data_IF_116958285773
#
_entry.id   IF_116958285773
#
_cell.length_a   1.000
_cell.length_b   1.000
_cell.length_c   1.000
_cell.angle_alpha   90.00
_cell.angle_beta   90.00
_cell.angle_gamma   90.00
#
_symmetry.space_group_name_H-M   'P 1'
#
loop_
_entity.id
_entity.type
_entity.pdbx_description
1 polymer ?
#
# COMPACT_ATOMS: atom_id res chain seq x y z
N UNK A 1 20.15 -24.91 -15.94
CA UNK A 1 20.27 -24.85 -14.85
C UNK A 1 19.63 -23.80 -14.23
N UNK A 2 18.54 -22.94 -14.57
CA UNK A 2 18.36 -21.26 -14.02
C UNK A 2 16.91 -21.57 -13.69
N UNK A 3 16.36 -22.97 -13.12
CA UNK A 3 14.75 -22.63 -12.82
C UNK A 3 15.05 -22.74 -11.28
N UNK A 4 15.65 -23.00 -10.92
CA UNK A 4 15.55 -23.51 -9.22
C UNK A 4 15.97 -22.44 -8.39
N UNK A 5 16.75 -21.44 -8.81
CA UNK A 5 17.64 -20.03 -7.51
C UNK A 5 16.44 -18.96 -7.54
N UNK A 6 14.93 -18.78 -8.24
CA UNK A 6 14.52 -18.00 -7.98
C UNK A 6 13.37 -18.10 -7.08
N UNK A 7 12.77 -18.99 -5.84
CA UNK A 7 11.71 -19.02 -5.59
C UNK A 7 11.51 -17.76 -4.89
N UNK A 8 12.63 -16.96 -4.02
CA UNK A 8 12.31 -16.01 -3.33
C UNK A 8 12.44 -14.75 -3.48
N UNK A 9 12.83 -14.86 -4.78
CA UNK A 9 12.84 -12.94 -5.29
C UNK A 9 11.25 -12.86 -6.29
N UNK A 10 11.39 -14.15 -6.77
CA UNK A 10 9.64 -13.90 -7.93
C UNK A 10 8.36 -13.61 -6.69
N UNK A 11 8.82 -14.43 -4.83
CA UNK A 11 7.56 -14.27 -4.43
C UNK A 11 7.69 -12.45 -4.10
N UNK A 12 8.83 -12.11 -3.47
CA UNK A 12 8.35 -10.66 -3.46
C UNK A 12 8.09 -9.94 -4.66
N UNK A 13 8.79 -10.28 -5.51
CA UNK A 13 8.64 -9.07 -6.81
C UNK A 13 6.82 -9.75 -7.05
N UNK A 14 6.00 -11.11 -6.99
CA UNK A 14 4.53 -10.86 -6.72
C UNK A 14 3.99 -10.54 -5.88
N UNK A 15 4.67 -10.45 -4.34
CA UNK A 15 3.74 -9.38 -3.89
C UNK A 15 3.69 -8.03 -3.80
N UNK A 16 4.78 -7.61 -4.32
CA UNK A 16 4.68 -6.38 -4.74
C UNK A 16 3.72 -5.97 -6.18
N UNK A 17 3.80 -7.20 -7.47
CA UNK A 17 3.17 -6.85 -8.13
C UNK A 17 1.45 -6.77 -7.82
N UNK A 18 0.79 -7.81 -7.45
CA UNK A 18 -0.17 -8.07 -6.31
C UNK A 18 -0.74 -6.94 -5.98
N UNK A 19 0.26 -6.12 -4.81
CA UNK A 19 -0.12 -5.08 -4.11
C UNK A 19 -0.92 -4.10 -4.45
N UNK A 20 0.58 -3.49 -6.04
CA UNK A 20 0.40 -2.52 -6.75
C UNK A 20 -1.26 -2.74 -7.41
N UNK A 21 -1.32 -3.75 -8.06
CA UNK A 21 -2.69 -4.01 -8.90
C UNK A 21 -3.63 -3.63 -8.29
N UNK A 22 -4.09 -4.38 -7.21
CA UNK A 22 -5.16 -4.44 -6.34
C UNK A 22 -5.39 -3.12 -5.72
N UNK A 23 -3.86 -2.21 -5.13
CA UNK A 23 -4.25 -0.57 -4.63
C UNK A 23 -4.63 0.19 -5.87
N UNK A 24 -4.23 -0.16 -7.24
CA UNK A 24 -4.46 0.95 -8.29
C UNK A 24 -5.80 0.76 -8.66
N UNK A 25 -6.64 -0.89 -8.51
CA UNK A 25 -7.74 -0.87 -9.00
C UNK A 25 -8.66 0.02 -7.94
N UNK A 26 -8.17 -0.21 -6.89
CA UNK A 26 -8.74 0.52 -5.45
C UNK A 26 -9.05 2.13 -5.35
N UNK A 27 -7.65 2.29 -5.52
CA UNK A 27 -8.09 3.80 -6.31
C UNK A 27 -8.86 4.41 -7.20
N UNK A 28 -8.78 3.61 -8.66
CA UNK A 28 -9.59 3.91 -9.30
C UNK A 28 -10.83 4.08 -9.18
N UNK A 29 -11.50 3.24 -8.00
CA UNK A 29 -12.90 3.28 -7.87
C UNK A 29 -12.85 4.14 -6.85
N UNK A 30 -12.07 4.61 -6.09
CA UNK A 30 -12.50 5.58 -4.90
C UNK A 30 -12.40 7.06 -6.05
N UNK A 31 -11.18 7.27 -7.02
CA UNK A 31 -10.91 8.35 -7.56
C UNK A 31 -12.52 8.48 -8.60
N UNK A 32 -13.12 7.55 -9.61
CA UNK A 32 -14.34 7.46 -10.28
C UNK A 32 -15.55 8.06 -9.47
N UNK A 33 -15.63 7.18 -8.23
CA UNK A 33 -16.46 7.73 -7.14
C UNK A 33 -16.66 9.29 -6.91
N UNK A 34 -15.51 9.58 -6.57
CA UNK A 34 -15.44 11.40 -6.00
C UNK A 34 -15.73 12.25 -7.10
N UNK A 35 -15.29 11.62 -8.93
CA UNK A 35 -15.09 12.80 -9.48
C UNK A 35 -16.59 12.94 -9.92
N UNK A 36 -17.35 11.74 -9.58
CA UNK A 36 -19.09 11.71 -9.45
C UNK A 36 -19.79 12.50 -8.78
N UNK A 37 -19.24 12.35 -7.31
CA UNK A 37 -19.57 13.45 -6.39
C UNK A 37 -19.15 14.71 -6.77
N UNK A 38 -18.37 15.32 -7.31
CA UNK A 38 -17.51 16.84 -7.31
C UNK A 38 -18.41 17.29 -8.58
N UNK A 39 -19.03 16.02 -9.43
CA UNK A 39 -19.83 16.88 -11.18
C UNK A 39 -20.92 17.16 -10.25
N UNK A 40 -21.85 16.86 -9.24
CA UNK A 40 -22.81 17.70 -8.80
C UNK A 40 -22.49 19.16 -7.91
N UNK A 41 -23.24 20.50 -8.23
CA UNK A 41 -22.94 21.70 -7.53
C UNK A 41 -23.39 21.70 -6.59
N UNK A 42 -24.77 20.57 -6.28
CA UNK A 42 -25.08 20.88 -4.60
C UNK A 42 -24.08 20.17 -3.57
N UNK A 43 -23.28 19.20 -3.40
CA UNK A 43 -22.45 18.86 -2.82
C UNK A 43 -20.63 19.99 -2.50
N UNK A 44 -21.05 20.67 -3.02
CA UNK A 44 -19.36 21.76 -2.85
C UNK A 44 -19.57 22.46 -1.56
N UNK A 45 -21.01 22.94 -0.44
CA UNK A 45 -21.38 23.61 0.24
C UNK A 45 -21.75 22.44 1.67
N UNK A 46 -21.57 21.66 1.65
CA UNK A 46 -21.85 20.72 2.66
C UNK A 46 -20.82 20.66 3.74
N UNK A 47 -21.28 21.18 4.89
CA UNK A 47 -20.07 20.93 6.36
C UNK A 47 -19.58 19.31 6.39
N UNK A 48 -20.91 18.17 5.60
CA UNK A 48 -20.62 16.75 5.89
C UNK A 48 -19.23 16.55 5.02
N UNK A 49 -19.52 16.95 3.49
CA UNK A 49 -18.24 16.72 3.07
C UNK A 49 -17.10 17.52 3.58
N UNK A 50 -16.86 17.97 4.44
CA UNK A 50 -15.83 19.06 4.86
C UNK A 50 -14.90 17.76 6.45
N UNK A 51 -16.21 17.15 6.69
CA UNK A 51 -15.59 16.47 7.49
C UNK A 51 -15.27 14.88 7.74
N UNK A 52 -15.91 14.81 6.31
CA UNK A 52 -15.67 13.83 5.47
C UNK A 52 -13.85 13.69 4.93
N UNK A 53 -13.77 15.02 4.42
CA UNK A 53 -12.24 15.10 3.95
C UNK A 53 -10.80 14.95 4.96
N UNK A 54 -11.91 15.36 6.47
CA UNK A 54 -10.90 15.35 7.28
C UNK A 54 -10.03 14.16 8.06
N UNK A 55 -11.33 13.41 7.94
CA UNK A 55 -11.45 11.74 8.31
C UNK A 55 -10.53 11.15 7.26
N UNK A 56 -10.77 11.29 6.26
CA UNK A 56 -9.73 10.70 5.07
C UNK A 56 -8.14 10.99 5.44
N UNK A 57 -7.75 12.37 5.69
CA UNK A 57 -6.78 12.69 5.77
C UNK A 57 -6.12 11.60 6.73
N UNK A 58 -6.88 11.92 7.98
CA UNK A 58 -6.33 11.02 9.00
C UNK A 58 -6.44 9.76 8.79
N UNK A 59 -7.02 8.94 8.00
CA UNK A 59 -6.91 7.88 7.74
C UNK A 59 -5.76 7.39 6.54
N UNK A 60 -5.05 8.56 6.06
CA UNK A 60 -3.89 8.39 5.67
C UNK A 60 -3.18 8.39 6.27
N UNK A 61 -2.79 9.72 7.34
CA UNK A 61 -1.55 9.53 8.14
C UNK A 61 -1.50 8.73 8.78
N UNK A 62 -2.58 7.73 9.65
CA UNK A 62 -2.75 6.56 10.06
C UNK A 62 -1.95 5.52 9.35
N UNK A 63 -2.45 5.50 7.92
CA UNK A 63 -1.92 4.56 7.42
C UNK A 63 -0.27 4.79 6.83
N UNK A 64 0.28 5.50 6.95
CA UNK A 64 1.54 6.26 6.76
C UNK A 64 2.55 5.90 7.89
N UNK A 65 1.82 6.18 9.13
CA UNK A 65 2.81 6.11 10.68
C UNK A 65 2.71 4.50 10.67
N UNK A 66 1.45 3.66 10.47
CA UNK A 66 1.46 2.20 10.54
C UNK A 66 2.68 1.75 9.29
N UNK A 67 2.20 2.18 7.92
CA UNK A 67 3.76 1.56 6.74
C UNK A 67 5.31 2.02 7.23
N UNK A 68 5.17 3.48 8.24
CA UNK A 68 6.40 3.38 8.56
C UNK A 68 7.09 2.62 9.67
N UNK A 69 6.18 2.22 10.90
CA UNK A 69 6.67 1.16 11.64
C UNK A 69 6.89 0.12 11.07
N UNK A 70 5.87 -0.64 10.04
CA UNK A 70 6.15 -2.11 9.22
C UNK A 70 7.63 -1.85 8.39
N UNK A 71 7.49 -1.22 7.87
CA UNK A 71 8.77 -0.87 6.45
C UNK A 71 10.13 -1.00 7.80
N UNK A 72 9.99 0.17 8.75
CA UNK A 72 11.30 -0.03 9.76
C UNK A 72 11.52 -1.56 10.47
N UNK A 73 10.26 -2.43 10.88
CA UNK A 73 10.95 -3.62 11.03
C UNK A 73 11.88 -4.46 10.17
N UNK A 74 11.13 -4.31 8.46
CA UNK A 74 11.75 -5.12 7.75
C UNK A 74 13.27 -4.46 7.29
N UNK A 75 13.54 -3.32 7.10
CA UNK A 75 15.02 -2.69 7.24
C UNK A 75 15.55 -2.95 8.41
N UNK A 76 15.05 -3.13 9.73
CA UNK A 76 16.22 -3.92 10.57
C UNK A 76 16.34 -5.53 10.40
N UNK A 77 15.28 -6.71 10.44
CA UNK A 77 15.34 -7.76 9.66
C UNK A 77 16.43 -7.72 8.59
N UNK A 78 16.59 -6.96 7.43
CA UNK A 78 17.87 -6.76 6.60
C UNK A 78 18.91 -6.45 6.72
N UNK A 79 19.11 -5.35 7.40
CA UNK A 79 20.58 -4.59 8.40
C UNK A 79 21.01 -5.86 9.63
N UNK A 80 20.18 -6.40 10.71
CA UNK A 80 20.53 -7.95 10.93
C UNK A 80 20.99 -9.02 10.11
N UNK A 81 20.40 -9.17 8.69
CA UNK A 81 21.11 -9.76 8.05
C UNK A 81 22.52 -9.57 7.42
N UNK A 82 22.84 -8.15 6.97
CA UNK A 82 23.81 -7.82 6.27
C UNK A 82 25.17 -7.85 7.46
N UNK A 83 24.55 -7.24 9.02
CA UNK A 83 25.52 -7.35 9.83
C UNK A 83 26.19 -8.95 10.11
N UNK A 84 25.38 -10.26 10.16
CA UNK A 84 25.51 -11.16 10.16
C UNK A 84 26.55 -12.05 9.31
N UNK A 85 26.76 -11.14 7.77
CA UNK A 85 27.65 -11.50 6.70
C UNK A 85 26.78 -12.55 6.29
N UNK A 86 24.66 -12.97 6.18
CA UNK A 86 23.99 -13.63 5.42
C UNK A 86 23.59 -13.15 4.03
N UNK A 87 24.14 -11.99 3.23
CA UNK A 87 23.03 -11.46 2.36
C UNK A 87 23.96 -11.64 0.88
N UNK A 88 23.23 -12.47 0.33
CA UNK A 88 23.53 -12.92 -1.15
C UNK A 88 22.88 -11.05 -1.55
N UNK A 89 23.75 -10.81 -2.74
CA UNK A 89 22.74 -10.03 -3.79
C UNK A 89 21.14 -10.01 -4.25
N UNK A 90 21.29 -11.03 -4.18
CA UNK A 90 19.17 -11.52 -4.30
C UNK A 90 18.60 -11.04 -2.89
N UNK A 91 19.51 -11.10 -1.59
CA UNK A 91 18.71 -11.35 -0.60
C UNK A 91 18.15 -9.31 -0.38
N UNK A 92 19.59 -8.77 -0.98
CA UNK A 92 19.61 -7.04 -1.07
C UNK A 92 17.79 -6.81 -1.31
N UNK A 93 17.88 -7.43 -2.47
CA UNK A 93 16.45 -7.03 -3.54
C UNK A 93 15.30 -6.92 -3.20
N UNK A 94 15.33 -8.72 -2.22
CA UNK A 94 14.12 -9.11 -1.88
C UNK A 94 14.05 -7.85 -0.40
N UNK A 95 14.78 -7.79 -0.22
CA UNK A 95 14.96 -6.68 1.38
C UNK A 95 14.09 -5.98 1.18
N UNK A 96 14.70 -4.87 -0.04
CA UNK A 96 14.23 -3.79 -0.63
C UNK A 96 12.91 -3.92 -1.01
N UNK A 97 12.29 -5.24 -1.66
CA UNK A 97 10.97 -4.80 -2.17
C UNK A 97 10.31 -5.31 -0.99
N UNK A 98 10.70 -6.47 0.40
CA UNK A 98 9.60 -6.42 1.26
C UNK A 98 9.55 -4.97 2.36
N UNK A 99 10.55 -4.10 2.34
CA UNK A 99 10.50 -3.00 2.81
C UNK A 99 9.35 -2.15 2.58
N UNK A 100 9.29 -2.42 0.82
CA UNK A 100 8.30 -1.48 -0.16
C UNK A 100 6.95 -1.79 0.03
N UNK A 101 7.03 -3.23 0.05
CA UNK A 101 5.82 -3.82 0.28
C UNK A 101 4.83 -4.00 1.75
N UNK A 102 5.87 -3.24 2.94
CA UNK A 102 5.31 -3.49 4.04
C UNK A 102 4.75 -2.14 4.66
N UNK A 103 5.82 -0.64 3.57
CA UNK A 103 5.08 0.13 3.88
C UNK A 103 3.93 0.61 2.98
N UNK A 104 3.40 -0.08 1.74
CA UNK A 104 2.76 0.59 1.16
C UNK A 104 1.68 -0.83 1.75
N UNK A 105 1.28 -1.55 2.19
CA UNK A 105 0.21 -2.71 2.95
C UNK A 105 -0.90 -1.85 3.19
N UNK A 106 -0.52 -1.14 4.33
CA UNK A 106 -1.82 -0.42 5.05
C UNK A 106 -2.41 0.76 4.34
N UNK A 107 -1.84 1.22 3.64
CA UNK A 107 -2.72 2.51 2.34
C UNK A 107 -3.25 1.43 1.79
N UNK A 108 -2.35 0.54 1.31
CA UNK A 108 -3.52 -0.81 -0.11
C UNK A 108 -4.73 -1.10 0.78
N UNK A 109 -4.51 -2.00 1.83
CA UNK A 109 -5.72 -2.09 3.22
C UNK A 109 -7.46 -0.94 2.97
N UNK A 110 -6.54 0.00 3.31
CA UNK A 110 -7.11 1.06 3.39
C UNK A 110 -8.26 1.83 2.05
N UNK A 111 -7.96 1.82 1.10
CA UNK A 111 -7.78 1.70 -0.64
C UNK A 111 -8.89 1.24 -0.63
N UNK A 112 -8.38 -0.82 -0.11
CA UNK A 112 -9.43 -1.72 -0.64
C UNK A 112 -10.89 -1.62 0.36
N UNK A 113 -11.00 -1.27 1.11
CA UNK A 113 -12.23 -1.23 2.39
C UNK A 113 -12.65 -0.08 1.54
N UNK A 114 -11.89 1.22 1.61
CA UNK A 114 -12.83 2.31 0.90
C UNK A 114 -13.89 2.18 -0.07
N UNK A 115 -12.73 1.13 -1.14
CA UNK A 115 -13.80 1.12 -2.77
C UNK A 115 -14.79 -0.03 -2.22
N UNK A 116 -14.76 -1.11 -1.01
CA UNK A 116 -15.67 -1.88 -0.51
C UNK A 116 -16.99 -1.01 -0.21
N UNK A 117 -16.85 0.23 0.66
CA UNK A 117 -17.57 0.68 1.13
C UNK A 117 -18.71 1.77 0.16
N UNK A 118 -17.54 2.31 -1.23
CA UNK A 118 -18.33 2.88 -2.59
C UNK A 118 -19.21 2.04 -3.16
N UNK A 119 -18.79 0.64 -3.22
CA UNK A 119 -19.58 -0.40 -3.76
C UNK A 119 -20.45 -1.12 -3.54
N UNK A 120 -21.22 -1.25 -2.21
CA UNK A 120 -22.39 -1.46 -1.75
C UNK A 120 -23.71 -0.39 -2.30
N UNK A 121 -24.48 -0.86 -2.91
CA UNK A 121 -25.89 0.26 -3.25
C UNK A 121 -26.54 0.39 -2.36
#
# INVERSE_FOLDING_TARGET
>A
MLFWYMPRFTEAAMSAVTLSAATAVASAVTITHRMMLMSDPATIWDLSTRSEAVQMIAEKVDAATQGSFDAAMEASRLALRSATGRLSHDDVAHGLLAIGVAAARPAARRARANAKRLGRP
#
